data_IF_915599157351
#
_entry.id   IF_915599157351
#
_cell.length_a   1.000
_cell.length_b   1.000
_cell.length_c   1.000
_cell.angle_alpha   90.00
_cell.angle_beta   90.00
_cell.angle_gamma   90.00
#
_symmetry.space_group_name_H-M   'P 1'
#
loop_
_entity.id
_entity.type
_entity.pdbx_description
1 polymer ?
#
# COMPACT_ATOMS: atom_id res chain seq x y z
N UNK A 1 -1.48 20.14 9.48
CA UNK A 1 -2.00 19.01 9.76
C UNK A 1 -2.72 18.33 8.28
N UNK A 2 -3.70 19.29 8.00
CA UNK A 2 -4.74 18.11 6.87
C UNK A 2 -3.47 18.12 6.05
N UNK A 3 -2.66 18.80 5.22
CA UNK A 3 -1.93 18.30 4.10
C UNK A 3 -0.77 17.09 4.07
N UNK A 4 -0.46 17.19 5.45
CA UNK A 4 0.10 16.12 5.61
C UNK A 4 -0.45 14.28 5.38
N UNK A 5 -1.78 14.82 6.13
CA UNK A 5 -2.81 13.25 5.58
C UNK A 5 -2.88 13.26 4.76
N UNK A 6 -3.39 14.15 4.03
CA UNK A 6 -3.55 13.76 2.05
C UNK A 6 -1.99 13.46 1.45
N UNK A 7 -0.92 14.36 1.42
CA UNK A 7 0.54 13.94 1.28
C UNK A 7 1.00 12.26 1.75
N UNK A 8 0.56 12.19 2.85
CA UNK A 8 0.53 10.13 3.12
C UNK A 8 -0.20 9.55 2.51
N UNK A 9 -1.30 9.58 2.46
CA UNK A 9 -2.58 8.58 1.84
C UNK A 9 -2.17 8.68 0.61
N UNK A 10 -2.00 9.84 0.08
CA UNK A 10 -1.43 9.82 -1.57
C UNK A 10 -0.21 8.85 -2.40
N UNK A 11 1.25 9.17 -1.01
CA UNK A 11 2.31 8.11 -0.86
C UNK A 11 1.92 6.80 -0.71
N UNK A 12 1.21 5.98 0.06
CA UNK A 12 0.57 4.71 0.68
C UNK A 12 0.09 4.57 -0.74
N UNK A 13 -1.15 5.23 -1.18
CA UNK A 13 -1.90 4.86 -2.36
C UNK A 13 -1.03 4.33 -3.44
N UNK A 14 -0.32 5.66 -3.75
CA UNK A 14 0.38 5.08 -5.20
C UNK A 14 1.46 4.06 -4.70
N UNK A 15 1.91 3.86 -3.33
CA UNK A 15 3.06 2.62 -3.59
C UNK A 15 1.99 1.27 -3.88
N UNK A 16 0.96 1.38 -3.27
CA UNK A 16 -0.18 0.19 -3.64
C UNK A 16 -0.57 -0.09 -5.37
N UNK A 17 -0.91 1.40 -5.87
CA UNK A 17 -1.41 1.60 -7.31
C UNK A 17 0.11 1.12 -8.47
N UNK A 18 1.40 1.22 -7.95
CA UNK A 18 2.35 0.92 -8.87
C UNK A 18 2.79 -0.40 -8.70
N UNK A 19 2.15 -0.86 -7.28
CA UNK A 19 2.29 -2.74 -7.25
C UNK A 19 1.50 -3.09 -8.05
N UNK A 20 0.24 -3.09 -7.93
CA UNK A 20 -0.91 -3.38 -9.20
C UNK A 20 -0.40 -2.95 -10.36
N UNK A 21 0.26 -2.12 -10.88
CA UNK A 21 0.39 -1.81 -11.97
C UNK A 21 1.65 -2.96 -12.59
N UNK A 22 2.22 -2.83 -11.84
CA UNK A 22 4.09 -3.83 -12.08
C UNK A 22 3.02 -5.41 -12.40
N UNK A 23 2.22 -5.65 -11.59
CA UNK A 23 1.39 -6.92 -12.06
C UNK A 23 0.99 -6.87 -12.96
N UNK A 24 0.60 -5.89 -13.91
CA UNK A 24 -0.08 -6.18 -15.36
C UNK A 24 0.69 -6.39 -16.21
N UNK A 25 2.11 -6.48 -16.06
CA UNK A 25 3.24 -6.63 -16.93
C UNK A 25 3.79 -8.37 -16.71
N UNK A 26 3.36 -8.57 -15.47
CA UNK A 26 3.38 -10.58 -15.64
C UNK A 26 2.88 -11.33 -16.66
N UNK A 27 3.29 -11.95 -17.30
CA UNK A 27 2.47 -12.80 -18.16
C UNK A 27 1.62 -13.95 -17.27
N UNK A 28 1.66 -14.50 -16.17
CA UNK A 28 1.10 -15.27 -15.53
C UNK A 28 0.47 -14.51 -14.25
N UNK A 29 -0.94 -13.41 -14.42
CA UNK A 29 -1.68 -13.41 -13.93
C UNK A 29 -2.32 -14.18 -12.65
N UNK A 30 -1.70 -15.23 -12.03
CA UNK A 30 -2.41 -15.52 -10.70
C UNK A 30 -2.81 -14.36 -10.02
N UNK A 31 -3.62 -15.05 -9.43
CA UNK A 31 -4.07 -13.76 -7.75
C UNK A 31 -3.58 -13.82 -7.02
N UNK A 32 -2.53 -15.05 -6.69
CA UNK A 32 -1.80 -15.16 -5.70
C UNK A 32 -0.09 -14.07 -5.67
N UNK A 33 0.15 -14.12 -7.10
CA UNK A 33 1.36 -13.58 -7.73
C UNK A 33 1.09 -11.65 -7.88
N UNK A 34 -0.13 -11.68 -8.28
CA UNK A 34 -0.32 -10.18 -8.03
C UNK A 34 -0.33 -9.55 -7.13
N UNK A 35 -1.10 -10.26 -6.05
CA UNK A 35 -1.46 -9.89 -4.58
C UNK A 35 -0.12 -10.02 -3.68
N UNK A 36 0.76 -10.88 -4.45
CA UNK A 36 2.22 -11.37 -3.60
C UNK A 36 2.95 -9.83 -4.30
N UNK A 37 2.68 -9.61 -5.35
CA UNK A 37 3.58 -8.17 -5.75
C UNK A 37 3.15 -6.38 -5.34
N UNK A 38 1.51 -6.84 -5.37
CA UNK A 38 1.05 -5.63 -4.39
C UNK A 38 1.31 -5.24 -2.80
N UNK A 39 1.35 -6.52 -2.57
CA UNK A 39 1.98 -6.42 -0.85
C UNK A 39 3.57 -6.07 -0.97
N UNK A 40 4.59 -6.69 -2.13
CA UNK A 40 5.73 -6.93 -1.74
C UNK A 40 5.95 -5.17 -2.22
N UNK A 41 5.31 -4.46 -2.87
CA UNK A 41 5.69 -2.92 -3.36
C UNK A 41 5.28 -2.08 -2.68
N UNK A 42 3.99 -2.62 -1.80
CA UNK A 42 3.19 -1.51 -1.20
C UNK A 42 2.99 -1.27 0.29
N UNK A 43 3.88 -2.71 1.00
CA UNK A 43 3.76 -2.39 2.74
C UNK A 43 5.30 -2.68 2.03
N UNK A 44 5.42 -1.18 2.92
CA UNK A 44 7.76 -0.71 2.86
C UNK A 44 7.58 -0.77 4.44
N UNK A 45 9.08 -0.98 4.71
CA UNK A 45 9.81 -1.06 6.14
C UNK A 45 9.55 0.80 6.57
N UNK A 46 8.25 0.62 6.91
CA UNK A 46 8.24 2.54 7.40
C UNK A 46 8.45 2.53 8.84
N UNK A 47 8.45 1.48 9.74
CA UNK A 47 9.21 1.53 10.86
C UNK A 47 10.85 1.58 11.19
N UNK A 48 11.41 1.35 10.24
CA UNK A 48 12.90 2.01 10.09
C UNK A 48 12.84 3.09 9.89
N UNK A 49 12.14 3.71 8.78
CA UNK A 49 11.36 5.14 8.78
C UNK A 49 11.61 5.61 9.68
N UNK A 50 10.75 5.44 10.56
CA UNK A 50 9.97 6.39 11.61
C UNK A 50 11.57 5.94 12.85
N UNK A 51 11.95 5.27 13.14
CA UNK A 51 12.91 4.87 14.02
C UNK A 51 14.34 6.17 13.57
N UNK A 52 14.54 6.51 12.16
CA UNK A 52 15.29 7.28 11.35
C UNK A 52 14.64 8.72 11.94
N UNK A 53 13.46 9.44 11.63
CA UNK A 53 12.76 10.11 11.98
C UNK A 53 13.15 10.33 13.48
N UNK A 54 12.84 9.80 14.39
CA UNK A 54 12.74 9.59 15.58
C UNK A 54 14.40 9.81 16.46
N UNK A 55 15.27 9.77 15.70
CA UNK A 55 16.74 9.67 15.90
C UNK A 55 17.55 10.74 15.32
N UNK A 56 17.13 11.18 14.56
CA UNK A 56 18.12 12.54 13.74
C UNK A 56 16.91 13.65 13.15
N UNK A 57 15.45 13.75 13.21
CA UNK A 57 15.06 14.40 13.12
C UNK A 57 14.13 15.17 14.51
N UNK A 58 13.41 16.34 13.76
CA UNK A 58 12.83 16.92 15.05
C UNK A 58 11.42 16.09 15.61
N UNK A 59 10.70 15.37 16.53
CA UNK A 59 9.80 14.83 17.04
C UNK A 59 8.18 14.92 15.81
N UNK A 60 8.27 16.48 15.42
CA UNK A 60 7.36 16.60 14.54
C UNK A 60 7.31 15.98 13.10
N UNK A 61 8.79 15.32 12.81
CA UNK A 61 8.71 14.70 11.30
C UNK A 61 8.54 12.96 11.52
N UNK A 62 7.76 12.64 12.74
CA UNK A 62 7.13 11.32 12.98
C UNK A 62 6.30 11.10 12.73
N UNK A 63 5.59 12.27 12.85
CA UNK A 63 3.83 12.41 12.67
C UNK A 63 3.78 12.20 11.60
N UNK A 64 3.98 12.41 10.25
CA UNK A 64 3.91 11.44 8.65
C UNK A 64 4.04 10.61 8.65
N UNK A 65 4.92 9.20 9.03
CA UNK A 65 5.60 8.41 8.93
C UNK A 65 4.56 7.16 9.60
N UNK A 66 4.02 7.92 11.30
CA UNK A 66 3.58 6.80 11.98
C UNK A 66 1.91 6.64 11.01
N UNK A 67 1.44 8.21 10.32
CA UNK A 67 0.26 8.18 9.68
C UNK A 67 0.38 7.27 8.53
N UNK A 68 1.68 7.08 8.15
CA UNK A 68 1.69 6.11 6.47
C UNK A 68 1.73 5.20 6.73
N UNK A 69 1.94 4.57 8.24
CA UNK A 69 1.85 3.05 8.90
C UNK A 69 0.44 2.96 9.13
N UNK A 70 -0.17 3.67 9.27
CA UNK A 70 -1.76 3.72 9.99
C UNK A 70 -2.34 3.42 9.11
N UNK A 71 -2.36 4.19 7.87
CA UNK A 71 -3.13 3.93 6.22
C UNK A 71 -3.06 3.19 5.81
N UNK A 72 -1.30 2.09 5.71
CA UNK A 72 -1.38 1.38 5.24
C UNK A 72 -1.88 0.25 5.75
N UNK A 73 -1.67 -0.37 7.27
CA UNK A 73 -2.90 -1.56 7.44
C UNK A 73 -3.89 -1.89 7.23
N UNK A 74 -4.94 -0.83 7.12
CA UNK A 74 -6.40 -0.93 6.37
C UNK A 74 -6.45 -0.82 4.78
N UNK A 75 -5.42 -0.58 4.30
CA UNK A 75 -5.26 -0.90 2.76
C UNK A 75 -4.90 -1.95 2.41
N UNK A 76 -3.97 -2.69 3.27
CA UNK A 76 -3.60 -4.10 3.31
C UNK A 76 -4.86 -5.08 3.38
N UNK A 77 -5.80 -4.51 4.00
CA UNK A 77 -7.04 -5.53 4.75
C UNK A 77 -8.04 -5.25 3.45
N UNK A 78 -8.01 -4.36 2.38
CA UNK A 78 -8.92 -4.09 1.76
C UNK A 78 -8.50 -4.32 0.63
N UNK A 79 -7.15 -4.48 -0.17
CA UNK A 79 -7.14 -5.01 -0.93
C UNK A 79 -7.47 -6.52 -1.37
N UNK A 80 -7.29 -7.39 -0.82
CA UNK A 80 -7.32 -9.00 -1.09
C UNK A 80 -9.00 -9.02 -1.15
N UNK A 81 -9.74 -8.10 -0.27
CA UNK A 81 -11.18 -8.51 -0.31
C UNK A 81 -11.61 -7.71 -2.03
N UNK A 82 -11.25 -6.56 -2.01
CA UNK A 82 -11.45 -6.21 -3.23
C UNK A 82 -11.10 -7.16 -4.51
N UNK A 83 -10.15 -7.04 -4.52
CA UNK A 83 -9.61 -8.32 -5.30
C UNK A 83 -10.27 -9.53 -5.95
N UNK A 84 -10.95 -10.48 -4.32
CA UNK A 84 -11.59 -11.06 -4.42
C UNK A 84 -12.92 -11.24 -5.19
N UNK A 85 -13.48 -9.83 -5.08
CA UNK A 85 -14.41 -9.54 -5.27
C UNK A 85 -14.61 -8.94 -6.93
N UNK A 86 -13.63 -8.65 -7.28
CA UNK A 86 -13.50 -8.37 -9.26
C UNK A 86 -13.06 -9.81 -9.73
N UNK A 87 -12.59 -10.78 -9.30
CA UNK A 87 -12.53 -11.82 -10.14
C UNK A 87 -14.14 -12.52 -9.43
N UNK A 88 -14.65 -12.95 -8.48
CA UNK A 88 -16.31 -12.98 -8.73
C UNK A 88 -17.10 -12.62 -9.46
N UNK A 89 -17.05 -11.27 -10.15
CA UNK A 89 -17.63 -10.76 -11.40
C UNK A 89 -17.25 -11.10 -12.41
N UNK A 90 -15.73 -11.31 -12.73
CA UNK A 90 -15.22 -12.09 -13.70
C UNK A 90 -15.87 -13.49 -13.81
N UNK A 91 -16.05 -14.49 -13.16
CA UNK A 91 -16.67 -15.70 -12.92
C UNK A 91 -18.01 -15.93 -13.56
N UNK A 92 -18.90 -14.75 -13.05
CA UNK A 92 -20.55 -14.61 -13.62
C UNK A 92 -20.60 -13.95 -14.53
N UNK A 93 -19.78 -13.26 -15.43
CA UNK A 93 -19.84 -12.96 -16.76
C UNK A 93 -19.05 -13.73 -17.84
N UNK A 94 -18.70 -15.01 -17.28
CA UNK A 94 -18.00 -15.97 -18.70
C UNK A 94 -18.82 -17.13 -18.36
#
# INVERSE_FOLDING_TARGET
MVKILLVTLLIVSAGYFVGFLGSLILKERTRETVLTMIYNVGIRNNACGLVLALSYFPPAAAIPITLSILYQQPLATIIPHLYKQFEKKQQITN
#
